data_IF_629083336417
#
_entry.id   IF_629083336417
#
_cell.length_a   1.000
_cell.length_b   1.000
_cell.length_c   1.000
_cell.angle_alpha   90.00
_cell.angle_beta   90.00
_cell.angle_gamma   90.00
#
_symmetry.space_group_name_H-M   'P 1'
#
loop_
_entity.id
_entity.type
_entity.pdbx_description
1 polymer ?
#
# COMPACT_ATOMS: atom_id res chain seq x y z
N UNK A 1 8.25 28.79 -42.34
CA UNK A 1 8.59 27.85 -41.93
C UNK A 1 9.50 28.01 -40.72
N UNK A 2 9.48 27.35 -39.27
CA UNK A 2 10.36 28.37 -37.99
C UNK A 2 11.46 27.76 -38.80
N UNK A 3 12.60 29.18 -38.46
CA UNK A 3 14.00 28.93 -38.15
C UNK A 3 14.56 27.66 -37.30
N UNK A 4 16.02 26.96 -38.19
CA UNK A 4 16.66 25.90 -37.26
C UNK A 4 16.72 25.48 -36.34
N UNK A 5 17.22 26.82 -35.39
CA UNK A 5 16.95 27.44 -33.94
C UNK A 5 15.80 27.26 -33.27
N UNK A 6 14.20 27.87 -33.73
CA UNK A 6 13.18 27.58 -33.02
C UNK A 6 13.10 25.93 -32.82
N UNK A 7 13.47 25.38 -34.48
CA UNK A 7 12.94 23.64 -34.76
C UNK A 7 13.49 22.91 -33.73
N UNK A 8 14.66 23.56 -32.89
CA UNK A 8 16.02 23.08 -32.00
C UNK A 8 15.19 22.83 -30.41
N UNK A 9 14.60 24.66 -30.43
CA UNK A 9 14.21 24.73 -29.18
C UNK A 9 12.84 24.02 -28.74
N UNK A 10 12.37 24.02 -29.61
CA UNK A 10 10.68 23.38 -29.63
C UNK A 10 10.61 21.88 -29.51
N UNK A 11 12.05 21.18 -30.03
CA UNK A 11 12.14 20.07 -29.94
C UNK A 11 12.77 19.85 -28.72
N UNK A 12 13.76 20.60 -27.97
CA UNK A 12 14.27 20.32 -26.62
C UNK A 12 13.34 20.46 -25.49
N UNK A 13 12.41 21.83 -26.01
CA UNK A 13 11.29 21.98 -25.17
C UNK A 13 10.10 21.01 -24.67
N UNK A 14 9.64 20.19 -26.06
CA UNK A 14 8.96 18.88 -25.78
C UNK A 14 9.53 17.55 -25.14
N UNK A 15 10.82 17.28 -25.36
CA UNK A 15 11.82 16.30 -25.03
C UNK A 15 11.45 16.48 -23.46
N UNK A 16 11.76 17.98 -22.74
CA UNK A 16 11.82 17.95 -21.22
C UNK A 16 10.01 18.37 -20.78
N UNK A 17 9.43 18.38 -21.68
CA UNK A 17 7.73 17.99 -21.06
C UNK A 17 7.55 16.60 -20.92
N UNK A 18 7.96 15.76 -22.19
CA UNK A 18 7.69 14.89 -21.89
C UNK A 18 8.10 13.44 -21.20
N UNK A 19 9.40 13.98 -20.80
CA UNK A 19 10.15 14.01 -19.45
C UNK A 19 9.57 13.83 -17.96
N UNK A 20 9.39 15.16 -18.35
CA UNK A 20 8.19 15.81 -16.56
C UNK A 20 7.16 14.98 -16.43
N UNK A 21 6.41 15.12 -17.67
CA UNK A 21 4.96 14.10 -17.59
C UNK A 21 5.32 12.21 -17.23
N UNK A 22 6.54 11.82 -17.87
CA UNK A 22 6.65 10.31 -17.53
C UNK A 22 7.31 10.45 -15.80
N UNK A 23 8.12 11.76 -15.36
CA UNK A 23 8.21 11.59 -13.86
C UNK A 23 6.62 11.62 -13.12
N UNK A 24 5.85 12.49 -13.67
CA UNK A 24 4.82 12.47 -12.86
C UNK A 24 4.23 10.99 -12.71
N UNK A 25 4.01 10.60 -13.88
CA UNK A 25 3.15 9.10 -13.52
C UNK A 25 3.52 8.32 -13.20
N UNK A 26 5.20 7.87 -13.04
CA UNK A 26 5.86 7.09 -11.88
C UNK A 26 5.63 7.91 -10.57
N UNK A 27 5.72 9.34 -10.15
CA UNK A 27 5.45 9.57 -8.64
C UNK A 27 4.16 9.38 -8.37
N UNK A 28 3.16 9.47 -9.19
CA UNK A 28 1.21 8.58 -8.99
C UNK A 28 1.40 7.43 -8.55
N UNK A 29 2.36 6.39 -9.80
CA UNK A 29 2.19 5.09 -9.31
C UNK A 29 2.84 4.87 -8.03
N UNK A 30 4.10 5.39 -7.46
CA UNK A 30 4.73 5.46 -5.90
C UNK A 30 3.70 5.62 -4.70
N UNK A 31 2.64 7.04 -5.34
CA UNK A 31 2.25 7.46 -4.61
C UNK A 31 0.62 6.19 -3.90
N UNK A 32 0.37 6.10 -5.11
CA UNK A 32 -0.76 4.89 -5.74
C UNK A 32 -0.43 3.58 -4.64
N UNK A 33 0.66 3.21 -4.44
CA UNK A 33 0.92 1.90 -3.86
C UNK A 33 1.90 2.76 -2.68
N UNK A 34 1.67 3.76 -2.39
CA UNK A 34 2.41 4.19 -0.79
C UNK A 34 1.24 5.13 0.18
N UNK A 35 -0.39 4.86 -0.90
CA UNK A 35 -1.46 5.42 -0.13
C UNK A 35 -1.86 3.79 1.02
N UNK A 36 -0.78 3.67 1.80
CA UNK A 36 -1.45 2.88 1.97
C UNK A 36 -2.22 3.32 3.22
N UNK A 37 -3.06 2.48 3.06
CA UNK A 37 -4.28 3.46 3.84
C UNK A 37 -5.29 1.94 3.90
N UNK A 38 -4.97 0.49 3.94
CA UNK A 38 -5.91 -0.12 4.29
C UNK A 38 -7.02 0.38 5.65
N UNK A 39 -8.11 -0.31 5.25
CA UNK A 39 -9.08 0.17 6.53
C UNK A 39 -9.53 -1.32 6.79
N UNK A 40 -9.12 -1.16 8.07
CA UNK A 40 -9.63 -2.43 9.19
C UNK A 40 -10.68 -2.14 9.35
N UNK A 41 -11.63 -1.37 9.28
CA UNK A 41 -13.40 -1.68 9.56
C UNK A 41 -13.54 -2.46 8.43
N UNK A 42 -13.27 -2.73 7.24
CA UNK A 42 -13.41 -3.76 6.25
C UNK A 42 -13.16 -5.08 6.03
N UNK A 43 -12.50 -5.44 7.04
CA UNK A 43 -11.75 -6.71 7.30
C UNK A 43 -13.17 -7.11 8.18
N UNK A 44 -13.30 -8.66 7.74
CA UNK A 44 -14.28 -9.44 8.37
C UNK A 44 -13.00 -9.80 9.84
N UNK A 45 -13.58 -9.48 10.65
CA UNK A 45 -12.75 -9.61 11.87
C UNK A 45 -13.46 -11.28 12.84
N UNK A 46 -12.91 -12.29 13.36
CA UNK A 46 -13.88 -13.22 14.39
C UNK A 46 -12.89 -13.04 15.52
N UNK A 47 -14.07 -13.38 16.37
CA UNK A 47 -13.03 -13.15 18.00
C UNK A 47 -12.44 -14.59 17.71
N UNK A 48 -11.23 -14.91 18.72
CA UNK A 48 -11.04 -15.49 19.08
C UNK A 48 -9.68 -15.22 20.49
N UNK A 49 -9.82 -16.92 21.14
CA UNK A 49 -8.83 -17.25 22.01
C UNK A 49 -7.23 -17.41 22.03
N UNK A 50 -6.38 -17.14 22.44
CA UNK A 50 -4.94 -16.89 22.68
C UNK A 50 -4.82 -17.33 24.09
N UNK A 51 -3.16 -17.38 24.19
CA UNK A 51 -1.95 -17.59 25.51
C UNK A 51 -2.35 -16.32 26.27
N UNK A 52 -2.50 -15.10 25.77
CA UNK A 52 -2.81 -13.88 26.08
C UNK A 52 -3.53 -13.85 26.11
N UNK A 53 -4.63 -13.69 26.37
CA UNK A 53 -6.08 -13.49 26.19
C UNK A 53 -6.91 -13.25 24.98
N UNK A 54 -8.13 -12.68 24.88
CA UNK A 54 -8.81 -12.84 23.66
C UNK A 54 -8.11 -11.82 22.14
N UNK A 55 -8.22 -12.04 20.74
CA UNK A 55 -7.93 -11.11 20.00
C UNK A 55 -8.71 -11.48 19.04
N UNK A 56 -8.69 -10.97 17.76
CA UNK A 56 -9.14 -10.90 16.51
C UNK A 56 -8.65 -11.59 15.40
N UNK A 57 -9.33 -12.43 14.88
CA UNK A 57 -8.74 -13.29 13.21
C UNK A 57 -9.43 -12.51 12.12
N UNK A 58 -8.31 -12.60 11.05
CA UNK A 58 -9.24 -13.10 9.87
C UNK A 58 -8.77 -13.36 8.64
N UNK A 59 -9.46 -13.98 7.77
CA UNK A 59 -8.88 -15.19 6.62
C UNK A 59 -9.74 -14.01 5.55
N UNK A 60 -9.49 -13.30 5.66
CA UNK A 60 -10.56 -12.66 4.24
C UNK A 60 -9.79 -12.54 2.95
N UNK A 61 -9.27 -13.20 3.08
CA UNK A 61 -8.06 -13.55 1.72
C UNK A 61 -8.65 -12.60 0.17
N UNK A 62 -10.16 -12.47 0.12
CA UNK A 62 -10.61 -12.13 -1.30
C UNK A 62 -10.91 -10.67 -1.05
N UNK A 63 -10.58 -9.57 -0.02
CA UNK A 63 -11.35 -8.52 0.35
C UNK A 63 -9.44 -7.99 0.03
N UNK A 64 -10.10 -6.55 -1.07
CA UNK A 64 -8.62 -5.80 -1.48
C UNK A 64 -7.74 -5.03 -0.06
N UNK A 65 -8.70 -4.90 1.02
CA UNK A 65 -8.27 -3.99 2.36
C UNK A 65 -7.36 -5.11 2.74
N UNK A 66 -7.41 -6.44 3.04
CA UNK A 66 -7.17 -7.58 3.69
C UNK A 66 -5.81 -7.88 3.13
N UNK A 67 -5.72 -7.63 1.73
CA UNK A 67 -4.40 -8.09 0.45
C UNK A 67 -3.57 -7.27 0.80
N UNK A 68 -4.15 -5.53 1.03
CA UNK A 68 -3.33 -4.31 1.23
C UNK A 68 -2.35 -4.50 2.55
N UNK A 69 -3.44 -5.11 3.73
CA UNK A 69 -2.92 -5.18 5.48
C UNK A 69 -1.41 -6.34 5.08
N UNK A 70 -2.28 -7.52 4.38
CA UNK A 70 -0.95 -8.25 4.42
C UNK A 70 0.17 -8.07 4.13
N UNK A 71 0.23 -7.17 2.93
CA UNK A 71 1.42 -6.71 2.02
C UNK A 71 2.16 -5.76 2.72
N UNK A 72 1.12 -5.03 3.47
CA UNK A 72 1.58 -4.12 4.78
C UNK A 72 2.50 -4.76 5.73
N UNK A 73 1.95 -5.76 6.50
CA UNK A 73 2.82 -6.32 7.28
C UNK A 73 3.59 -7.15 7.13
N UNK A 74 4.18 -8.11 5.78
CA UNK A 74 5.01 -8.43 5.29
C UNK A 74 6.34 -7.41 5.26
N UNK A 75 5.82 -6.35 4.68
CA UNK A 75 6.68 -5.31 4.42
C UNK A 75 7.59 -4.84 6.13
N UNK A 76 6.87 -4.97 6.91
CA UNK A 76 7.49 -4.74 8.19
C UNK A 76 7.61 -5.71 9.53
N UNK A 77 8.23 -7.22 8.05
CA UNK A 77 8.52 -8.37 8.67
C UNK A 77 7.35 -9.06 9.73
N UNK A 78 6.07 -8.93 9.25
CA UNK A 78 4.59 -9.58 9.74
C UNK A 78 4.02 -9.01 10.95
N UNK A 79 4.51 -8.01 11.49
CA UNK A 79 3.91 -7.62 12.58
C UNK A 79 4.46 -5.46 12.67
N UNK A 80 2.91 -4.99 12.37
CA UNK A 80 2.80 -3.61 12.90
C UNK A 80 1.92 -3.29 13.88
N UNK A 81 2.30 -1.39 14.29
CA UNK A 81 1.32 -1.27 15.22
C UNK A 81 0.85 -0.08 14.90
N UNK A 82 -0.74 0.17 14.63
CA UNK A 82 -1.45 1.21 13.79
C UNK A 82 -2.57 1.55 14.88
N UNK A 83 -3.15 2.60 15.07
CA UNK A 83 -4.29 3.55 15.35
C UNK A 83 -4.60 2.18 16.12
N UNK A 84 -3.69 2.00 17.51
CA UNK A 84 -4.23 1.40 18.98
C UNK A 84 -4.41 0.31 18.87
N UNK A 85 -3.87 -0.45 17.51
CA UNK A 85 -4.05 -1.66 17.67
C UNK A 85 -2.98 -2.43 16.89
N UNK A 86 -2.64 -3.63 17.30
CA UNK A 86 -1.25 -4.66 17.16
C UNK A 86 -1.81 -5.62 16.13
N UNK A 87 -1.75 -5.96 15.14
CA UNK A 87 -1.41 -6.69 13.77
C UNK A 87 -0.38 -7.57 13.51
N UNK A 88 -0.36 -8.78 13.62
CA UNK A 88 0.26 -9.59 13.02
C UNK A 88 -0.02 -10.82 11.76
N UNK A 89 0.70 -11.24 11.08
CA UNK A 89 0.49 -12.24 10.16
C UNK A 89 0.91 -13.71 10.96
N UNK A 90 0.08 -14.64 10.84
CA UNK A 90 0.15 -16.07 11.55
C UNK A 90 1.04 -16.96 10.56
N UNK A 91 1.57 -18.02 10.86
CA UNK A 91 3.05 -18.38 10.10
C UNK A 91 2.28 -19.21 9.39
N UNK A 92 1.07 -19.71 9.05
CA UNK A 92 0.79 -20.15 7.86
C UNK A 92 0.20 -19.14 6.33
N UNK A 93 1.08 -18.02 6.68
CA UNK A 93 0.77 -16.57 5.63
C UNK A 93 -1.02 -15.96 5.36
N UNK A 94 -1.97 -17.46 5.82
CA UNK A 94 -3.18 -17.14 5.12
C UNK A 94 -4.29 -16.34 6.05
N UNK A 95 -3.63 -15.66 7.29
CA UNK A 95 -4.72 -15.49 8.60
C UNK A 95 -3.12 -14.07 8.95
N UNK A 96 -4.24 -12.62 9.73
CA UNK A 96 -4.12 -12.00 10.15
C UNK A 96 -4.53 -11.97 11.64
N UNK A 97 -3.59 -11.50 12.71
CA UNK A 97 -4.23 -11.24 13.89
C UNK A 97 -4.45 -9.65 14.33
N UNK A 98 -5.61 -9.47 15.20
CA UNK A 98 -5.31 -7.80 15.56
C UNK A 98 -5.98 -7.87 17.19
N UNK A 99 -5.05 -7.21 17.95
CA UNK A 99 -5.48 -7.27 19.51
C UNK A 99 -4.82 -5.65 19.44
N UNK A 100 -6.19 -4.84 20.15
CA UNK A 100 -6.44 -3.83 20.99
C UNK A 100 -5.26 -3.40 21.93
N UNK A 101 -3.89 -2.57 21.82
CA UNK A 101 -3.19 -1.97 23.03
C UNK A 101 -3.50 -1.09 23.94
#
# INVERSE_FOLDING_TARGET
MLSEKEDLVLEAFTNFLNAVDAGIQAARQIIKAAKVGWNPDKIKWEPAQGTKGEYERSKDVDNPEFKAMLKDLEAHGGKLTREGYFYWVFTNGDAVGRKRR
#
